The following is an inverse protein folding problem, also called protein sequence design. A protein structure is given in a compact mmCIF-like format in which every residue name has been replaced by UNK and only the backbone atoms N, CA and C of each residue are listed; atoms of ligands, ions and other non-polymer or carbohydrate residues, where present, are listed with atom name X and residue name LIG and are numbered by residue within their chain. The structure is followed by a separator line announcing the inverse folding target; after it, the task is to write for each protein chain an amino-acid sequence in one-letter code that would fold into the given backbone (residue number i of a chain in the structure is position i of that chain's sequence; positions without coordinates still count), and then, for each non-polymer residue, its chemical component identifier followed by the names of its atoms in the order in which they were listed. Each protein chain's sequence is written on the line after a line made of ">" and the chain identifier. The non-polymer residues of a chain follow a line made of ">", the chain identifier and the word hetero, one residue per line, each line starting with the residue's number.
data_IF_323698928056
#
_entry.id   IF_323698928056
#
_cell.length_a   1.000
_cell.length_b   1.000
_cell.length_c   1.000
_cell.angle_alpha   90.00
_cell.angle_beta   90.00
_cell.angle_gamma   90.00
#
_symmetry.space_group_name_H-M   'P 1'
#
loop_
_entity.id
_entity.type
_entity.pdbx_description
1 polymer ?
#
# COMPACT_ATOMS: atom_id res chain seq x y z
N UNK A 1 -11.58 1.02 -40.27
CA UNK A 1 -11.61 1.75 -39.51
C UNK A 1 -10.44 1.17 -38.09
N UNK A 2 -10.05 1.66 -37.35
CA UNK A 2 -9.47 1.25 -36.30
C UNK A 2 -9.86 1.93 -34.89
N UNK A 3 -10.44 1.10 -34.02
CA UNK A 3 -10.51 1.70 -32.72
C UNK A 3 -9.46 1.92 -31.73
N UNK A 4 -9.30 2.50 -31.12
CA UNK A 4 -8.30 2.96 -29.70
C UNK A 4 -8.65 2.17 -28.74
N UNK A 5 -7.35 1.85 -27.53
CA UNK A 5 -7.93 1.17 -26.29
C UNK A 5 -9.01 2.28 -25.81
N UNK A 6 -9.68 2.18 -24.79
CA UNK A 6 -10.61 3.20 -24.26
C UNK A 6 -9.96 4.22 -23.29
N UNK A 7 -10.31 5.50 -23.57
CA UNK A 7 -10.26 6.41 -22.86
C UNK A 7 -11.07 7.05 -21.71
N UNK A 8 -10.55 7.65 -20.44
CA UNK A 8 -11.81 8.27 -19.72
C UNK A 8 -11.10 9.63 -20.05
N UNK A 9 -11.55 10.65 -20.28
CA UNK A 9 -12.06 11.81 -20.42
C UNK A 9 -12.31 12.67 -18.72
N UNK A 10 -11.96 13.33 -18.06
CA UNK A 10 -11.67 13.82 -16.92
C UNK A 10 -12.41 15.60 -16.64
N UNK A 11 -12.36 16.24 -15.77
CA UNK A 11 -12.90 17.82 -16.11
C UNK A 11 -11.98 18.45 -14.90
N UNK A 12 -11.27 17.08 -13.56
CA UNK A 12 -11.26 18.10 -12.97
C UNK A 12 -9.94 16.97 -12.14
N UNK A 13 -8.66 17.20 -11.63
CA UNK A 13 -8.13 16.23 -10.94
C UNK A 13 -8.59 15.05 -10.27
N UNK A 14 -9.52 16.14 -8.98
CA UNK A 14 -10.09 14.68 -8.16
C UNK A 14 -10.75 13.44 -8.56
N UNK A 15 -10.95 13.58 -10.20
CA UNK A 15 -11.35 12.33 -10.96
C UNK A 15 -10.53 11.39 -11.41
N UNK A 16 -9.10 12.12 -11.22
CA UNK A 16 -7.93 11.02 -11.77
C UNK A 16 -7.79 10.01 -11.36
N UNK A 17 -7.95 9.37 -10.01
CA UNK A 17 -8.12 8.01 -9.47
C UNK A 17 -9.26 7.36 -9.79
N UNK A 18 -10.73 7.65 -10.05
CA UNK A 18 -11.51 6.73 -10.36
C UNK A 18 -11.28 6.58 -11.89
N UNK A 19 -10.76 7.61 -12.84
CA UNK A 19 -10.67 7.27 -14.00
C UNK A 19 -9.59 6.34 -14.05
N UNK A 20 -8.33 6.33 -13.47
CA UNK A 20 -7.14 5.33 -13.61
C UNK A 20 -7.39 4.05 -13.25
N UNK A 21 -8.46 3.83 -12.13
CA UNK A 21 -9.04 2.34 -11.57
C UNK A 21 -9.94 2.15 -13.13
N UNK A 22 -10.97 2.50 -13.56
CA UNK A 22 -11.26 2.34 -14.70
C UNK A 22 -10.26 1.59 -15.92
N UNK A 23 -9.45 2.35 -16.43
CA UNK A 23 -8.63 1.91 -17.15
C UNK A 23 -8.03 1.16 -17.01
N UNK A 24 -7.75 1.15 -15.36
CA UNK A 24 -6.96 -0.62 -14.93
C UNK A 24 -7.60 -1.61 -15.04
N UNK A 25 -8.64 -1.58 -14.86
CA UNK A 25 -9.96 -2.52 -14.61
C UNK A 25 -10.36 -2.96 -16.49
N UNK A 26 -10.62 -2.41 -17.04
CA UNK A 26 -10.77 -2.22 -18.52
C UNK A 26 -9.52 -3.15 -19.36
N UNK A 27 -7.89 -2.50 -19.04
CA UNK A 27 -7.05 -3.12 -19.60
C UNK A 27 -6.59 -4.76 -18.62
N UNK A 28 -7.00 -4.91 -17.88
CA UNK A 28 -6.64 -6.24 -17.20
C UNK A 28 -7.54 -6.97 -17.39
N UNK A 29 -8.77 -6.78 -17.73
CA UNK A 29 -10.00 -7.69 -17.40
C UNK A 29 -10.53 -7.96 -19.08
N UNK A 30 -10.06 -7.35 -20.03
CA UNK A 30 -11.03 -7.32 -21.39
C UNK A 30 -10.94 -8.73 -21.72
N UNK A 31 -11.90 -9.11 -22.41
CA UNK A 31 -12.07 -10.63 -22.66
C UNK A 31 -11.45 -10.34 -24.53
N UNK A 32 -10.72 -11.45 -25.41
CA UNK A 32 -10.63 -11.30 -27.25
C UNK A 32 -12.13 -11.07 -27.23
N UNK A 33 -11.93 -10.18 -28.56
CA UNK A 33 -13.59 -10.29 -29.44
C UNK A 33 -14.38 -9.71 -28.33
N UNK A 34 -14.26 -8.93 -27.42
CA UNK A 34 -15.52 -8.68 -26.66
C UNK A 34 -16.40 -7.19 -27.66
N UNK A 35 -17.77 -7.24 -27.07
CA UNK A 35 -17.82 -5.91 -27.35
C UNK A 35 -17.42 -4.68 -27.04
N UNK A 36 -17.12 -3.62 -28.03
CA UNK A 36 -16.24 -2.50 -27.75
C UNK A 36 -16.34 -1.91 -26.13
N UNK A 37 -15.20 -1.73 -25.02
CA UNK A 37 -15.36 -1.25 -23.79
C UNK A 37 -15.92 -2.42 -22.69
N UNK A 38 -16.69 -3.34 -23.32
CA UNK A 38 -17.52 -4.64 -22.34
C UNK A 38 -16.61 -5.11 -21.21
N UNK A 39 -17.00 -4.71 -19.94
CA UNK A 39 -15.71 -5.81 -18.98
C UNK A 39 -16.38 -6.41 -18.22
N UNK A 40 -15.46 -7.63 -17.78
CA UNK A 40 -16.53 -8.32 -16.41
C UNK A 40 -16.97 -7.69 -14.84
N UNK A 41 -17.91 -7.51 -14.44
CA UNK A 41 -18.65 -6.97 -13.33
C UNK A 41 -17.79 -7.73 -11.99
N UNK A 42 -17.39 -8.86 -12.38
CA UNK A 42 -16.38 -9.27 -10.96
C UNK A 42 -15.23 -10.48 -11.27
N UNK A 43 -14.28 -10.68 -10.89
CA UNK A 43 -13.04 -11.22 -11.45
C UNK A 43 -12.34 -11.88 -10.20
N UNK A 44 -11.48 -12.91 -10.52
CA UNK A 44 -10.96 -13.65 -9.54
C UNK A 44 -9.83 -12.93 -8.62
N UNK A 45 -9.80 -13.20 -7.59
CA UNK A 45 -8.75 -12.38 -6.79
C UNK A 45 -7.35 -11.95 -7.23
N UNK A 46 -7.25 -13.68 -7.65
CA UNK A 46 -5.51 -13.91 -8.18
C UNK A 46 -5.42 -13.14 -9.61
N UNK A 47 -6.43 -12.94 -10.23
CA UNK A 47 -6.25 -12.27 -11.50
C UNK A 47 -5.92 -10.96 -10.84
N UNK A 48 -6.36 -9.89 -10.30
CA UNK A 48 -6.90 -8.70 -9.73
C UNK A 48 -5.23 -8.40 -9.06
N UNK A 49 -4.54 -9.80 -8.62
CA UNK A 49 -3.67 -9.58 -7.43
C UNK A 49 -2.22 -8.90 -9.17
N UNK A 50 -2.31 -9.71 -9.85
CA UNK A 50 -1.43 -9.87 -11.17
C UNK A 50 -1.22 -8.65 -11.77
N UNK A 51 -2.72 -7.86 -11.93
CA UNK A 51 -3.02 -6.46 -12.34
C UNK A 51 -2.52 -5.43 -11.58
N UNK A 52 -2.75 -5.53 -9.87
CA UNK A 52 -2.70 -4.53 -9.13
C UNK A 52 -1.11 -4.81 -9.07
N UNK A 53 -0.61 -5.86 -9.07
CA UNK A 53 1.51 -5.78 -9.00
C UNK A 53 2.04 -5.21 -10.12
N UNK A 54 1.77 -5.71 -11.86
CA UNK A 54 2.07 -4.95 -12.67
C UNK A 54 1.80 -3.94 -12.55
N UNK A 55 0.66 -2.98 -11.95
CA UNK A 55 0.69 -1.30 -11.85
C UNK A 55 1.62 -0.96 -11.10
N UNK A 56 1.51 -1.70 -9.74
CA UNK A 56 2.27 -0.90 -8.46
C UNK A 56 4.16 -1.06 -8.61
N UNK A 57 4.49 -2.15 -9.55
CA UNK A 57 5.78 -1.64 -10.16
C UNK A 57 6.15 -1.04 -11.18
N UNK A 58 5.16 -0.85 -12.22
CA UNK A 58 5.36 0.54 -13.34
C UNK A 58 5.16 2.08 -12.12
N UNK A 59 4.12 2.44 -11.56
CA UNK A 59 3.95 3.45 -11.07
C UNK A 59 5.41 3.69 -9.72
N UNK A 60 5.44 2.74 -8.83
CA UNK A 60 6.68 2.83 -8.16
C UNK A 60 7.88 2.96 -9.09
N UNK A 61 7.97 2.37 -9.95
CA UNK A 61 9.14 2.15 -11.00
C UNK A 61 10.09 1.21 -9.93
N UNK A 62 9.90 0.04 -9.52
CA UNK A 62 10.29 -0.58 -9.21
C UNK A 62 10.28 -2.33 -9.47
N UNK A 63 11.36 -2.84 -9.85
CA UNK A 63 11.38 -4.15 -9.80
C UNK A 63 10.74 -4.95 -8.24
N UNK A 64 10.95 -4.39 -7.20
CA UNK A 64 10.29 -5.06 -5.88
C UNK A 64 8.78 -4.45 -5.88
N UNK A 65 8.37 -5.40 -6.39
CA UNK A 65 6.84 -6.00 -6.20
C UNK A 65 6.29 -5.93 -5.10
N UNK A 66 4.65 -6.80 -5.34
CA UNK A 66 3.90 -6.85 -3.92
C UNK A 66 4.44 -9.03 -3.50
N UNK A 67 5.18 -8.92 -2.79
CA UNK A 67 5.39 -10.18 -2.22
C UNK A 67 3.60 -10.74 -1.84
N UNK A 68 3.73 -12.64 -1.47
CA UNK A 68 2.70 -13.24 -1.41
C UNK A 68 2.38 -12.64 -0.06
N UNK A 69 2.76 -12.38 1.31
CA UNK A 69 2.56 -11.28 2.43
C UNK A 69 1.54 -10.10 1.90
N UNK A 70 2.37 -9.09 0.98
CA UNK A 70 2.08 -8.19 1.42
C UNK A 70 0.31 -8.27 0.16
N UNK A 71 -0.11 -9.14 -0.61
CA UNK A 71 -1.02 -10.04 -1.53
C UNK A 71 -2.22 -10.14 -0.31
N UNK A 72 -1.81 -11.32 1.06
CA UNK A 72 -2.58 -11.77 1.75
C UNK A 72 -3.08 -10.18 2.41
N UNK A 73 -2.30 -9.54 2.97
CA UNK A 73 -2.81 -8.29 3.40
C UNK A 73 -3.76 -7.78 2.71
N UNK A 74 -3.80 -7.48 1.53
CA UNK A 74 -4.43 -6.60 0.55
C UNK A 74 -5.91 -7.43 0.33
N UNK A 75 -5.91 -8.64 0.55
CA UNK A 75 -7.01 -9.78 0.46
C UNK A 75 -7.91 -8.85 2.13
N UNK A 76 -7.08 -9.14 3.14
CA UNK A 76 -7.66 -9.20 4.02
C UNK A 76 -7.89 -7.52 4.22
N UNK A 77 -7.70 -6.72 3.70
CA UNK A 77 -8.21 -5.93 3.75
C UNK A 77 -9.52 -5.38 3.09
N UNK A 78 -9.64 -6.23 1.68
CA UNK A 78 -10.31 -6.05 0.63
C UNK A 78 -11.69 -6.77 1.29
N UNK A 79 -11.60 -8.04 1.59
CA UNK A 79 -12.37 -9.19 1.97
C UNK A 79 -12.85 -8.89 3.48
N UNK A 80 -12.43 -7.97 4.31
CA UNK A 80 -12.73 -7.70 5.90
C UNK A 80 -12.52 -9.03 6.76
N UNK A 81 -11.56 -9.84 5.89
CA UNK A 81 -10.84 -11.29 6.41
C UNK A 81 -10.07 -11.29 7.49
N UNK A 82 -10.23 -12.24 8.39
CA UNK A 82 -8.65 -13.06 9.00
C UNK A 82 -7.91 -14.00 8.88
N UNK A 83 -8.31 -14.40 7.40
CA UNK A 83 -7.31 -15.46 6.90
C UNK A 83 -6.08 -14.88 6.58
N UNK A 84 -4.77 -15.75 6.97
CA UNK A 84 -3.56 -15.55 6.92
C UNK A 84 -2.83 -15.94 5.64
N UNK A 85 -3.23 -17.26 4.50
CA UNK A 85 -3.01 -17.81 3.86
C UNK A 85 -3.40 -17.26 2.23
N UNK A 86 -2.57 -17.04 1.25
CA UNK A 86 -3.19 -17.03 0.12
C UNK A 86 -3.59 -18.12 -0.72
N UNK A 87 -3.10 -19.12 -0.32
CA UNK A 87 -4.86 -19.96 -1.14
C UNK A 87 -6.13 -19.87 -0.49
N UNK A 88 -6.58 -19.47 0.47
CA UNK A 88 -7.58 -19.48 1.02
C UNK A 88 -8.60 -17.94 0.19
N UNK A 89 -7.61 -17.62 -0.78
CA UNK A 89 -8.38 -16.81 -1.66
C UNK A 89 -8.51 -16.84 -3.19
N UNK A 90 -7.82 -17.91 -3.53
CA UNK A 90 -8.06 -18.87 -4.60
C UNK A 90 -9.08 -18.59 -5.49
N UNK A 91 -10.11 -19.03 -4.92
CA UNK A 91 -11.42 -19.25 -5.88
C UNK A 91 -12.60 -17.86 -5.59
N UNK A 92 -11.59 -16.98 -4.84
CA UNK A 92 -12.26 -15.82 -4.31
C UNK A 92 -12.75 -14.69 -5.34
N UNK A 93 -14.08 -13.96 -5.51
CA UNK A 93 -14.08 -12.88 -6.17
C UNK A 93 -14.44 -11.62 -6.37
N UNK A 94 -13.72 -10.74 -6.71
CA UNK A 94 -13.68 -9.02 -6.62
C UNK A 94 -14.75 -8.57 -7.64
N UNK A 95 -15.74 -7.87 -6.91
CA UNK A 95 -16.51 -7.06 -8.06
C UNK A 95 -16.48 -5.50 -8.27
N UNK A 96 -16.20 -4.57 -9.22
CA UNK A 96 -15.68 -3.87 -9.70
C UNK A 96 -16.19 -2.53 -8.54
N UNK A 97 -17.60 -3.19 -8.19
CA UNK A 97 -17.95 -2.25 -6.83
C UNK A 97 -17.14 -2.49 -5.31
N UNK A 98 -16.84 -3.70 -5.04
CA UNK A 98 -15.60 -3.73 -3.95
C UNK A 98 -14.40 -2.96 -4.05
N UNK A 99 -13.92 -2.79 -5.84
CA UNK A 99 -12.77 -2.51 -5.82
C UNK A 99 -12.85 -1.02 -6.09
N UNK A 100 -13.72 -0.09 -6.20
CA UNK A 100 -13.17 1.13 -6.62
C UNK A 100 -15.20 2.33 -6.35
N UNK A 101 -15.94 1.22 -5.73
CA UNK A 101 -17.64 2.02 -5.27
C UNK A 101 -17.71 1.99 -4.36
N UNK A 102 -18.04 1.11 -3.42
CA UNK A 102 -17.46 0.78 -1.98
C UNK A 102 -17.09 0.93 -1.38
N UNK A 103 -16.82 1.37 -0.24
CA UNK A 103 -16.31 1.87 1.02
C UNK A 103 -15.85 0.94 2.06
N UNK A 104 -14.51 1.00 1.99
CA UNK A 104 -13.67 -0.26 3.11
C UNK A 104 -14.51 0.12 4.41
N UNK A 105 -14.72 -1.05 5.28
CA UNK A 105 -15.52 -1.11 6.25
C UNK A 105 -14.83 0.00 7.31
N UNK A 106 -15.58 1.38 8.28
CA UNK A 106 -15.34 2.08 9.13
C UNK A 106 -14.42 2.62 8.51
N UNK A 107 -14.22 3.27 6.93
CA UNK A 107 -13.49 4.27 6.20
C UNK A 107 -14.57 4.42 5.18
N UNK A 108 -14.07 6.10 4.42
CA UNK A 108 -14.40 6.57 3.87
C UNK A 108 -14.22 6.82 2.53
N UNK A 109 -13.55 5.95 2.21
CA UNK A 109 -12.38 5.55 0.77
C UNK A 109 -12.63 4.04 0.48
N UNK A 110 -12.72 3.73 -0.88
CA UNK A 110 -12.89 2.61 -1.63
C UNK A 110 -11.03 2.06 -1.16
N UNK A 111 -11.14 0.47 -1.66
CA UNK A 111 -10.26 -0.15 -1.72
C UNK A 111 -9.02 0.15 -2.88
N UNK A 112 -9.37 0.74 -4.15
CA UNK A 112 -8.64 1.66 -4.87
C UNK A 112 -7.87 3.23 -4.72
N UNK A 113 -9.10 3.64 -3.77
CA UNK A 113 -8.23 5.12 -3.29
C UNK A 113 -7.16 5.19 -2.62
N UNK A 114 -7.51 4.03 -1.15
CA UNK A 114 -6.03 3.56 -0.60
C UNK A 114 -5.09 3.12 -1.20
N UNK A 115 -5.12 2.13 -2.13
CA UNK A 115 -3.85 1.56 -2.73
C UNK A 115 -2.93 2.02 -4.17
N UNK A 116 -4.15 3.62 -4.46
CA UNK A 116 -3.50 4.02 -5.47
C UNK A 116 -2.59 5.35 -4.61
N UNK A 117 -3.43 5.80 -3.39
CA UNK A 117 -2.96 6.62 -2.31
C UNK A 117 -1.29 5.96 -1.99
N UNK A 118 -1.09 4.87 -1.67
CA UNK A 118 -0.09 4.07 -1.61
C UNK A 118 1.30 4.14 -2.40
N UNK A 119 1.17 4.39 -3.73
CA UNK A 119 1.19 4.23 -5.05
C UNK A 119 2.14 5.56 -5.02
N UNK A 120 1.50 6.53 -4.86
CA UNK A 120 1.87 7.95 -5.59
C UNK A 120 2.72 8.38 -4.06
N UNK A 121 2.51 7.84 -2.95
CA UNK A 121 4.00 8.69 -1.83
C UNK A 121 4.28 7.62 -2.34
N UNK A 122 4.82 6.44 -2.63
CA UNK A 122 6.14 5.82 -2.59
C UNK A 122 6.69 6.38 -3.55
N UNK A 123 6.05 6.84 -5.34
CA UNK A 123 6.23 7.34 -6.34
C UNK A 123 6.92 8.90 -5.93
N UNK A 124 6.79 9.41 -5.75
CA UNK A 124 6.84 10.74 -4.87
C UNK A 124 8.08 10.98 -4.28
N UNK A 125 7.95 10.76 -3.02
CA UNK A 125 8.54 11.01 -1.76
C UNK A 125 9.24 9.45 -1.44
N UNK A 126 9.02 8.43 -1.55
CA UNK A 126 9.63 7.05 -0.77
C UNK A 126 10.38 5.54 -1.80
N UNK A 127 10.27 5.95 -3.13
CA UNK A 127 10.72 5.34 -3.80
C UNK A 127 12.08 4.59 -3.82
N UNK A 128 13.28 5.59 -3.16
CA UNK A 128 14.13 4.72 -2.87
C UNK A 128 14.14 3.69 -1.46
N UNK A 129 13.62 4.28 -0.14
CA UNK A 129 13.19 3.48 0.64
C UNK A 129 12.80 2.11 0.07
N UNK A 130 11.87 2.04 -0.58
CA UNK A 130 11.13 1.26 -0.61
C UNK A 130 11.96 0.03 -1.46
N UNK A 131 12.65 0.64 -2.18
CA UNK A 131 13.63 -0.11 -3.24
C UNK A 131 15.07 -1.08 -2.24
N UNK A 132 15.27 -0.41 -1.33
CA UNK A 132 16.19 -0.56 -0.26
C UNK A 132 15.81 -1.73 0.96
N UNK A 133 14.57 -1.99 1.15
CA UNK A 133 13.77 -2.67 1.73
C UNK A 133 13.27 -2.00 3.41
N UNK A 134 13.96 -0.52 3.24
CA UNK A 134 13.53 0.18 4.41
C UNK A 134 12.23 0.06 4.81
N UNK A 135 11.14 -0.08 3.82
CA UNK A 135 9.44 -0.01 4.28
C UNK A 135 8.94 -1.65 4.17
N UNK A 136 8.78 -2.00 5.17
CA UNK A 136 7.93 -3.00 5.02
C UNK A 136 6.76 -3.11 4.29
N UNK A 137 5.95 -1.64 5.28
CA UNK A 137 4.59 -1.30 3.96
C UNK A 137 3.23 -1.81 4.60
N UNK A 138 2.75 -3.32 3.59
CA UNK A 138 1.78 -3.67 3.46
C UNK A 138 1.38 -4.70 5.09
N UNK A 139 1.27 -4.13 6.33
CA UNK A 139 1.39 -4.71 7.53
C UNK A 139 0.28 -3.89 8.35
N UNK A 140 -0.70 -4.31 8.81
CA UNK A 140 -1.52 -4.12 9.67
C UNK A 140 -1.18 -3.72 10.89
N UNK A 141 -2.50 -2.78 12.15
CA UNK A 141 -1.71 -2.90 13.75
C UNK A 141 -1.28 -4.13 14.23
N UNK A 142 -1.84 -4.62 14.44
CA UNK A 142 -1.76 -6.21 15.22
C UNK A 142 -0.84 -6.70 14.98
N UNK A 143 -0.79 -7.21 13.12
CA UNK A 143 0.53 -7.70 12.63
C UNK A 143 2.24 -7.04 12.86
N UNK A 144 1.98 -5.78 13.29
CA UNK A 144 3.25 -4.84 13.57
C UNK A 144 3.37 -4.89 14.98
N UNK A 145 2.73 -4.84 16.28
CA UNK A 145 2.47 -5.30 16.99
C UNK A 145 3.15 -6.64 17.49
N UNK A 146 2.94 -7.63 16.46
CA UNK A 146 3.57 -8.85 16.76
C UNK A 146 4.59 -9.32 16.37
N UNK A 147 4.88 -8.37 15.23
CA UNK A 147 6.40 -8.62 14.68
C UNK A 147 7.08 -7.55 15.88
N UNK A 148 6.89 -6.62 16.25
CA UNK A 148 7.34 -5.76 17.44
C UNK A 148 8.30 -6.61 18.75
N UNK A 149 6.73 -6.95 19.29
CA UNK A 149 6.88 -6.99 20.87
C UNK A 149 8.37 -8.14 21.16
N UNK A 150 8.43 -9.16 20.24
CA UNK A 150 9.84 -9.62 21.20
C UNK A 150 11.05 -8.97 20.16
N UNK A 151 11.19 -8.09 20.06
CA UNK A 151 11.90 -7.08 19.52
C UNK A 151 13.00 -6.37 20.18
N UNK A 152 14.56 -5.85 20.37
CA UNK A 152 15.02 -5.15 21.24
C UNK A 152 14.13 -3.82 21.48
N UNK A 153 14.70 -3.04 22.10
CA UNK A 153 14.48 -1.65 22.31
C UNK A 153 14.45 -0.94 21.63
N UNK A 154 13.84 0.23 20.95
CA UNK A 154 13.50 1.06 19.80
C UNK A 154 13.42 0.56 18.45
N UNK A 155 13.20 -0.61 18.31
CA UNK A 155 13.04 -1.41 16.95
C UNK A 155 11.75 -0.80 16.59
N UNK A 156 11.62 -0.43 15.16
CA UNK A 156 10.44 -0.17 14.48
C UNK A 156 10.08 -0.30 12.66
N UNK A 157 9.23 -0.35 12.47
CA UNK A 157 9.10 -0.41 11.24
C UNK A 157 8.05 0.35 10.95
N UNK A 158 7.73 0.62 9.39
CA UNK A 158 7.36 1.91 8.41
C UNK A 158 6.30 0.75 7.98
N UNK A 159 4.93 1.37 7.87
CA UNK A 159 3.77 1.03 7.69
C UNK A 159 2.85 1.70 6.79
N UNK A 160 2.13 1.22 5.88
CA UNK A 160 0.92 2.36 5.54
C UNK A 160 -0.03 2.15 6.24
N UNK A 161 -0.56 3.47 6.31
CA UNK A 161 -1.71 3.80 7.12
C UNK A 161 -2.88 3.45 6.66
N UNK A 162 -3.64 3.36 7.76
CA UNK A 162 -5.37 2.78 7.22
C UNK A 162 -6.00 3.89 7.51
N UNK A 163 -5.57 4.94 8.21
CA UNK A 163 -6.17 6.05 8.77
C UNK A 163 -6.52 7.29 7.71
N UNK A 164 -5.43 7.44 7.40
CA UNK A 164 -4.92 8.34 6.36
C UNK A 164 -4.19 7.82 4.87
N UNK A 165 -5.19 8.02 3.66
CA UNK A 165 -4.66 7.70 2.18
C UNK A 165 -3.40 8.32 2.06
N UNK A 166 -2.62 7.73 1.13
CA UNK A 166 -1.22 7.73 1.25
C UNK A 166 -0.24 8.11 2.70
N UNK A 167 -0.52 8.12 3.50
CA UNK A 167 0.11 8.66 5.14
C UNK A 167 0.95 6.98 5.18
N UNK A 168 2.26 7.03 5.72
CA UNK A 168 2.99 6.14 6.50
C UNK A 168 2.91 6.43 7.56
N UNK A 169 3.02 5.34 8.92
CA UNK A 169 3.08 5.70 9.76
C UNK A 169 4.17 4.54 10.61
N UNK A 170 4.88 5.54 12.00
CA UNK A 170 6.08 4.32 12.20
C UNK A 170 4.94 3.65 13.14
N UNK A 171 5.21 2.07 13.60
CA UNK A 171 5.50 1.56 14.67
C UNK A 171 6.30 1.02 15.31
N UNK A 172 6.53 1.31 16.44
CA UNK A 172 7.64 0.85 17.13
C UNK A 172 7.77 0.02 18.49
N UNK A 173 8.49 -0.26 19.34
CA UNK A 173 8.34 -1.00 20.52
C UNK A 173 9.04 0.30 21.85
N UNK A 174 8.54 0.25 22.94
CA UNK A 174 9.17 0.49 24.53
C UNK A 174 9.58 -0.29 24.86
N UNK A 175 10.34 -0.69 25.64
CA UNK A 175 10.74 -1.44 26.87
C UNK A 175 10.22 -0.54 28.04
N UNK A 176 8.70 -0.42 27.94
CA UNK A 176 7.95 0.22 29.17
C UNK A 176 7.00 -0.47 29.68
N UNK A 177 6.91 -1.19 31.08
CA UNK A 177 5.57 -1.71 31.44
C UNK A 177 4.01 -1.11 31.31
N UNK A 178 4.49 0.61 31.08
CA UNK A 178 2.78 1.01 30.47
C UNK A 178 2.66 0.78 29.69
N UNK A 179 3.41 1.27 28.42
CA UNK A 179 3.63 1.80 27.23
C UNK A 179 4.63 0.70 26.08
N UNK A 180 4.02 -0.13 26.21
CA UNK A 180 4.94 -1.57 25.26
C UNK A 180 4.92 -1.15 23.83
N UNK A 181 3.70 -0.59 23.03
CA UNK A 181 3.69 -0.26 21.37
C UNK A 181 3.24 0.93 21.65
N UNK A 182 3.77 1.99 20.06
CA UNK A 182 3.37 3.19 19.69
C UNK A 182 3.04 3.28 18.67
N UNK A 183 2.38 3.76 17.69
CA UNK A 183 2.08 4.24 16.24
C UNK A 183 2.04 5.74 16.40
N UNK A 184 3.10 6.89 16.00
CA UNK A 184 2.97 7.81 15.37
C UNK A 184 1.34 8.21 14.19
N UNK A 185 0.67 9.11 14.32
CA UNK A 185 0.47 9.97 13.44
C UNK A 185 1.14 9.95 12.11
N UNK A 186 0.30 9.53 11.13
CA UNK A 186 0.24 9.42 9.91
C UNK A 186 1.42 10.12 9.34
N UNK A 187 2.32 9.98 8.45
CA UNK A 187 3.20 11.37 7.61
C UNK A 187 2.70 11.02 6.27
N UNK A 188 1.99 12.22 5.66
CA UNK A 188 1.68 11.91 3.85
C UNK A 188 2.63 12.91 2.71
N UNK A 189 2.10 12.97 2.31
CA UNK A 189 2.74 14.23 1.01
C UNK A 189 3.18 15.45 1.25
N UNK A 190 1.78 16.12 2.28
CA UNK A 190 2.50 17.36 2.56
C UNK A 190 3.34 17.46 3.47
N UNK A 191 3.87 16.78 4.56
CA UNK A 191 4.81 16.41 5.36
C UNK A 191 6.09 16.26 4.64
N UNK A 192 6.10 15.17 4.32
CA UNK A 192 6.97 14.84 2.87
C UNK A 192 7.88 15.83 2.33
N UNK A 193 6.68 16.93 1.58
CA UNK A 193 7.02 18.08 1.38
C UNK A 193 7.66 19.17 2.46
N UNK A 194 7.49 19.19 3.73
CA UNK A 194 8.14 19.97 4.15
C UNK A 194 9.55 19.75 4.60
N UNK A 195 9.77 18.19 5.14
CA UNK A 195 11.10 17.66 5.67
C UNK A 195 10.62 16.07 5.27
N UNK A 196 12.09 15.44 4.74
CA UNK A 196 12.39 13.99 4.20
C UNK A 196 11.46 13.09 4.88
N UNK A 197 11.72 11.96 4.73
CA UNK A 197 11.15 10.36 5.59
C UNK A 197 12.83 10.25 6.63
N UNK A 198 13.65 10.41 6.09
CA UNK A 198 15.25 10.22 6.67
C UNK A 198 15.26 11.08 7.75
N UNK A 199 15.17 12.09 7.27
CA UNK A 199 15.19 13.39 8.83
C UNK A 199 14.21 13.31 9.65
N UNK A 200 13.10 13.11 9.32
CA UNK A 200 11.95 12.79 10.45
C UNK A 200 12.40 11.73 10.88
N UNK A 201 13.09 10.64 10.52
CA UNK A 201 13.47 9.46 11.63
C UNK A 201 14.61 9.62 12.44
N UNK A 202 15.90 10.45 11.69
CA UNK A 202 17.11 11.09 12.47
C UNK A 202 16.86 11.74 13.37
N UNK A 203 15.56 12.28 13.42
CA UNK A 203 15.55 13.70 14.95
C UNK A 203 15.00 12.51 16.02
N UNK A 204 14.47 11.21 15.54
CA UNK A 204 13.94 10.05 16.61
C UNK A 204 15.03 9.69 17.38
N UNK A 205 15.86 9.89 18.43
CA UNK A 205 16.89 9.26 18.78
C UNK A 205 16.64 8.18 19.56
N UNK A 206 15.48 7.43 19.66
CA UNK A 206 14.66 6.35 20.43
C UNK A 206 14.73 5.63 19.46
N UNK A 207 14.67 5.66 18.16
CA UNK A 207 14.45 4.66 17.13
C UNK A 207 15.73 4.26 16.52
N UNK A 208 16.09 3.07 16.58
CA UNK A 208 17.39 2.44 16.84
C UNK A 208 17.79 1.44 15.59
N UNK A 209 16.72 0.79 15.35
CA UNK A 209 16.51 -0.70 14.38
C UNK A 209 15.46 -0.53 13.75
N UNK A 210 16.05 -0.51 12.13
CA UNK A 210 15.04 -0.82 11.43
C UNK A 210 15.09 -2.45 11.47
N UNK A 211 13.27 -2.78 11.69
CA UNK A 211 12.89 -3.82 11.70
C UNK A 211 13.30 -4.99 10.16
N UNK A 212 13.90 -6.18 10.53
CA UNK A 212 13.97 -6.93 11.59
C UNK A 212 14.92 -6.97 12.59
N UNK A 213 16.48 -6.28 12.48
CA UNK A 213 17.93 -5.67 13.09
C UNK A 213 18.62 -5.07 12.46
N UNK A 214 18.14 -4.05 11.24
CA UNK A 214 18.96 -3.42 10.63
C UNK A 214 19.50 -1.79 11.89
N UNK A 215 20.56 -1.53 11.77
CA UNK A 215 21.03 0.01 12.70
C UNK A 215 20.04 1.13 11.38
N UNK A 216 19.42 1.54 12.17
CA UNK A 216 19.01 3.05 11.82
C UNK A 216 19.64 3.51 10.38
N UNK A 217 20.92 4.06 11.08
CA UNK A 217 22.14 4.89 10.56
C UNK A 217 22.33 4.25 9.04
N UNK A 218 22.82 2.94 9.37
CA UNK A 218 22.85 1.80 7.99
C UNK A 218 21.86 2.21 7.11
N UNK A 219 20.79 1.86 7.32
CA UNK A 219 19.50 1.84 6.11
C UNK A 219 19.23 3.76 6.27
N UNK A 220 19.20 4.45 6.81
CA UNK A 220 18.59 6.06 6.34
C UNK A 220 20.34 7.11 6.33
N UNK A 221 21.81 6.73 6.20
CA UNK A 221 22.60 7.53 6.28
C UNK A 221 22.72 8.44 4.77
N UNK A 222 22.51 7.43 3.80
CA UNK A 222 22.55 7.99 2.58
C UNK A 222 21.48 9.16 2.48
N UNK A 223 20.41 9.65 2.91
CA UNK A 223 19.33 9.86 2.66
C UNK A 223 19.42 10.81 3.39
N UNK A 224 20.43 11.56 4.28
CA UNK A 224 20.22 12.68 5.30
C UNK A 224 20.77 13.81 4.58
#
# INVERSE_FOLDING_TARGET
>A
QTLSLPVVVIVHGSQDNNATATVLWDNAFAEPGRVPFAVPDKVQWPQLCEALNMKFKAEVQSSRGLTKENLVFLAQKLFNSTSSHLEDYSSTTVSWSQFNRENLPGRNYTFWQWFDGVMEVLKKHLKPHWNDGAILGFVNKQQAHDLLINKPDGTFLLRFSDSEIGGITIAWKFDSSERMFWNLMPFTTRDFSIRSLADRLGDLSYLIYVFPDRPKDEVFSKYY
#
